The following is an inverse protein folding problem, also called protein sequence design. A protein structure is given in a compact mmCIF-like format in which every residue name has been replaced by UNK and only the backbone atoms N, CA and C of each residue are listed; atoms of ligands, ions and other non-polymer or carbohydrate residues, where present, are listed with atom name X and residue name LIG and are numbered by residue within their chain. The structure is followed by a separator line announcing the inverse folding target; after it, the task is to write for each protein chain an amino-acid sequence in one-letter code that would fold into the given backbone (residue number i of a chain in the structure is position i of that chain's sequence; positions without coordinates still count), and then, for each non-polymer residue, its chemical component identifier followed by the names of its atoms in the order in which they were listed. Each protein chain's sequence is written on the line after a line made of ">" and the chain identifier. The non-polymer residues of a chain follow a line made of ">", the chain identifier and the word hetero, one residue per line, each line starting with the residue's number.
data_IF_991886419042
#
_entry.id   IF_991886419042
#
_cell.length_a   1.000
_cell.length_b   1.000
_cell.length_c   1.000
_cell.angle_alpha   90.00
_cell.angle_beta   90.00
_cell.angle_gamma   90.00
#
_symmetry.space_group_name_H-M   'P 1'
#
loop_
_entity.id
_entity.type
_entity.pdbx_description
1 polymer ?
#
# COMPACT_ATOMS: atom_id res chain seq x y z
N UNK A 1 -2.40 -9.02 -6.69
CA UNK A 1 -4.21 -8.73 -7.06
C UNK A 1 -4.19 -7.50 -6.70
N UNK A 2 -4.64 -6.78 -7.79
CA UNK A 2 -5.05 -5.26 -7.49
C UNK A 2 -5.87 -4.74 -5.72
N UNK A 3 -6.14 -5.77 -5.67
CA UNK A 3 -7.74 -5.83 -4.50
C UNK A 3 -6.78 -5.83 -2.95
N UNK A 4 -6.02 -6.89 -3.48
CA UNK A 4 -4.75 -7.04 -1.92
C UNK A 4 -4.42 -6.20 -1.99
N UNK A 5 -3.06 -5.09 -2.63
CA UNK A 5 -2.49 -4.33 -2.51
C UNK A 5 -3.72 -2.84 -2.06
N UNK A 6 -4.62 -3.07 -2.47
CA UNK A 6 -5.43 -1.63 -2.21
C UNK A 6 -6.18 -1.89 -0.93
N UNK A 7 -6.65 -3.60 -0.34
CA UNK A 7 -6.84 -3.73 1.16
C UNK A 7 -5.58 -3.13 1.54
N UNK A 8 -4.31 -3.62 1.60
CA UNK A 8 -3.47 -2.99 2.26
C UNK A 8 -3.43 -1.72 2.58
N UNK A 9 -3.24 -0.92 1.63
CA UNK A 9 -3.28 0.36 1.69
C UNK A 9 -4.41 1.21 1.99
N UNK A 10 -5.85 0.74 2.28
CA UNK A 10 -6.64 1.61 2.98
C UNK A 10 -6.32 0.54 4.30
N UNK A 11 -5.82 -0.45 4.82
CA UNK A 11 -5.67 -0.59 6.38
C UNK A 11 -4.60 0.55 6.87
N UNK A 12 -3.40 0.97 5.75
CA UNK A 12 -2.33 2.14 6.70
C UNK A 12 -2.87 3.14 6.60
N UNK A 13 -4.02 3.42 5.30
CA UNK A 13 -4.47 4.87 5.97
C UNK A 13 -5.44 4.68 6.79
N UNK A 14 -6.53 4.28 7.18
CA UNK A 14 -6.98 4.25 8.67
C UNK A 14 -6.45 4.38 8.98
N UNK A 15 -4.88 3.60 9.67
CA UNK A 15 -3.86 3.70 10.68
C UNK A 15 -3.70 5.15 11.27
N UNK A 16 -3.10 5.57 9.99
CA UNK A 16 -2.51 6.97 10.29
C UNK A 16 -3.97 7.89 10.34
N UNK A 17 -5.13 7.83 9.79
CA UNK A 17 -6.19 8.44 10.84
C UNK A 17 -6.73 8.48 11.97
N UNK A 18 -6.59 7.07 12.13
CA UNK A 18 -6.78 6.43 13.56
C UNK A 18 -5.52 7.45 14.08
N UNK A 19 -4.28 7.63 14.16
CA UNK A 19 -3.85 8.48 15.18
C UNK A 19 -3.65 9.56 15.40
N UNK A 20 -4.11 10.36 13.99
CA UNK A 20 -4.36 11.85 14.24
C UNK A 20 -5.92 11.88 14.76
N UNK A 21 -6.98 11.18 14.44
CA UNK A 21 -8.39 11.54 15.30
C UNK A 21 -8.14 11.45 16.66
N UNK A 22 -6.55 10.30 17.04
CA UNK A 22 -6.99 10.28 18.75
C UNK A 22 -6.36 11.45 19.02
N UNK A 23 -5.66 12.02 18.50
CA UNK A 23 -4.36 12.71 18.98
C UNK A 23 -5.54 14.24 18.88
N UNK A 24 -6.27 14.27 17.43
CA UNK A 24 -7.49 15.70 17.29
C UNK A 24 -8.86 15.56 18.63
N UNK A 25 -8.69 14.55 19.03
CA UNK A 25 -10.09 14.30 19.87
C UNK A 25 -8.62 14.62 21.69
N UNK A 26 -7.77 14.63 21.59
CA UNK A 26 -7.08 15.43 22.87
C UNK A 26 -6.59 13.80 23.76
N UNK A 27 -6.59 12.83 23.22
CA UNK A 27 -6.22 12.11 23.39
C UNK A 27 -4.69 11.56 23.49
N UNK A 28 -4.28 10.71 24.40
CA UNK A 28 -2.90 10.19 24.33
C UNK A 28 -2.73 8.76 22.93
N UNK A 29 -1.43 8.55 22.29
CA UNK A 29 -1.75 7.24 21.59
C UNK A 29 -1.74 6.47 21.93
N UNK A 30 -1.71 6.07 23.60
CA UNK A 30 -1.98 4.23 23.71
C UNK A 30 -4.08 4.21 24.55
N UNK A 31 -4.44 5.79 24.07
CA UNK A 31 -5.85 5.49 24.42
C UNK A 31 -6.56 4.94 23.86
N UNK A 32 -7.48 4.06 24.24
CA UNK A 32 -8.95 3.66 23.67
C UNK A 32 -9.70 4.57 22.93
N UNK A 33 -9.82 4.38 21.73
CA UNK A 33 -10.53 5.45 20.84
C UNK A 33 -11.01 4.72 19.71
N UNK A 34 -12.84 5.46 19.42
CA UNK A 34 -13.27 4.83 18.70
C UNK A 34 -13.78 6.01 17.86
N UNK A 35 -13.55 5.37 16.00
CA UNK A 35 -13.21 6.88 15.23
C UNK A 35 -14.31 7.29 14.76
N UNK A 36 -15.73 6.46 15.56
CA UNK A 36 -16.63 6.82 14.91
C UNK A 36 -17.60 8.25 15.10
N UNK A 37 -16.79 8.89 15.73
CA UNK A 37 -17.53 10.32 16.59
C UNK A 37 -16.93 11.50 16.51
N UNK A 38 -16.68 12.02 15.28
CA UNK A 38 -16.41 13.34 14.89
C UNK A 38 -16.64 14.62 15.98
N UNK A 39 -17.44 14.60 17.20
CA UNK A 39 -18.20 14.81 17.96
C UNK A 39 -17.34 15.34 19.05
N UNK A 40 -16.05 14.43 18.96
CA UNK A 40 -15.12 14.41 20.29
C UNK A 40 -14.04 15.19 19.60
N UNK A 41 -14.39 15.41 18.45
CA UNK A 41 -12.78 16.27 18.22
C UNK A 41 -12.79 18.06 18.33
N UNK A 42 -12.10 18.56 18.69
CA UNK A 42 -11.69 20.16 19.09
C UNK A 42 -12.32 20.65 17.56
N UNK A 43 -12.99 21.65 18.59
CA UNK A 43 -13.52 22.34 16.55
C UNK A 43 -12.36 23.46 16.03
N UNK A 44 -11.22 23.46 16.26
CA UNK A 44 -10.20 23.87 15.92
C UNK A 44 -9.34 23.06 14.84
N UNK A 45 -10.10 21.94 14.93
CA UNK A 45 -8.75 20.75 14.52
C UNK A 45 -9.79 20.14 13.47
N UNK A 46 -11.26 20.50 12.93
CA UNK A 46 -12.20 19.92 11.94
C UNK A 46 -11.89 20.10 10.71
N UNK A 47 -11.19 21.28 10.60
CA UNK A 47 -11.11 21.91 9.23
C UNK A 47 -9.80 21.03 8.92
N UNK A 48 -8.87 20.88 10.03
CA UNK A 48 -7.44 20.48 9.48
C UNK A 48 -7.60 18.70 9.12
N UNK A 49 -8.89 18.10 10.16
CA UNK A 49 -9.17 16.69 9.54
C UNK A 49 -9.85 16.16 8.19
N UNK A 50 -10.90 17.40 7.81
CA UNK A 50 -11.13 17.33 6.48
C UNK A 50 -9.87 17.65 5.56
N UNK A 51 -9.20 18.16 5.61
CA UNK A 51 -8.01 18.56 4.36
C UNK A 51 -7.27 17.52 4.81
N UNK A 52 -6.95 16.79 5.72
CA UNK A 52 -6.57 15.16 5.79
C UNK A 52 -6.99 14.22 5.15
N UNK A 53 -8.59 14.06 5.23
CA UNK A 53 -9.60 13.00 5.05
C UNK A 53 -9.17 13.55 2.96
N UNK A 54 -9.20 14.44 2.97
CA UNK A 54 -9.03 14.85 1.13
C UNK A 54 -7.53 14.20 0.67
N UNK A 55 -6.43 14.34 1.63
CA UNK A 55 -5.36 13.79 1.03
C UNK A 55 -5.45 12.48 1.04
N UNK A 56 -6.26 11.44 2.45
CA UNK A 56 -5.85 9.82 2.10
C UNK A 56 -6.88 9.66 0.82
N UNK A 57 -7.98 9.96 0.86
CA UNK A 57 -8.71 9.87 -0.62
C UNK A 57 -7.82 10.13 -1.93
N UNK A 58 -7.21 10.64 -1.80
CA UNK A 58 -6.21 11.27 -3.11
C UNK A 58 -4.92 10.24 -3.12
N UNK A 59 -4.86 9.95 -1.79
CA UNK A 59 -3.62 8.51 -1.75
C UNK A 59 -4.34 7.64 -1.68
N UNK A 60 -5.59 7.21 -1.83
CA UNK A 60 -6.29 5.77 -1.92
C UNK A 60 -6.77 5.79 -3.27
N UNK A 61 -7.17 6.75 -4.41
CA UNK A 61 -7.30 7.31 -5.17
C UNK A 61 -5.62 6.80 -6.92
N UNK A 62 -4.83 7.40 -6.05
CA UNK A 62 -3.61 6.70 -6.64
C UNK A 62 -2.96 5.66 -6.38
N UNK A 63 -3.23 5.07 -5.23
CA UNK A 63 -2.72 3.59 -5.00
C UNK A 63 -3.68 2.43 -5.63
N UNK A 64 -4.93 2.86 -6.19
CA UNK A 64 -5.88 2.08 -6.58
C UNK A 64 -5.72 1.80 -8.61
N UNK A 65 -5.42 3.30 -8.57
CA UNK A 65 -4.60 3.40 -9.96
C UNK A 65 -3.97 2.85 -10.53
N UNK A 66 -2.48 2.91 -9.42
CA UNK A 66 -1.20 2.38 -9.54
C UNK A 66 -1.14 0.91 -9.68
N UNK A 67 -1.82 0.72 -9.14
CA UNK A 67 -2.15 -0.90 -8.21
C UNK A 67 -2.75 -1.85 -9.99
N UNK A 68 -4.14 -1.30 -10.84
CA UNK A 68 -4.31 -1.75 -11.59
C UNK A 68 -3.06 -1.77 -12.92
N UNK A 69 -3.11 -0.07 -12.82
CA UNK A 69 -1.95 -0.30 -14.31
C UNK A 69 -0.53 -1.03 -14.15
N UNK A 70 -0.16 -1.70 -12.60
CA UNK A 70 0.65 -2.47 -12.96
C UNK A 70 0.47 -3.52 -12.51
N UNK A 71 -0.35 -3.98 -12.51
CA UNK A 71 -1.64 -5.16 -12.18
C UNK A 71 -1.48 -5.88 -14.05
N UNK A 72 -2.12 -5.26 -14.45
CA UNK A 72 -1.82 -5.86 -15.96
C UNK A 72 -0.36 -6.23 -16.81
N UNK A 73 0.76 -5.34 -15.94
CA UNK A 73 1.44 -6.01 -16.71
C UNK A 73 2.36 -7.17 -16.50
N UNK A 74 1.89 -7.84 -15.57
CA UNK A 74 2.58 -9.01 -14.92
C UNK A 74 1.34 -10.28 -14.95
N UNK A 75 1.89 -11.06 -14.82
CA UNK A 75 0.71 -12.70 -15.07
C UNK A 75 -0.06 -12.90 -13.32
N UNK A 76 0.90 -12.16 -12.23
CA UNK A 76 0.80 -12.27 -11.09
C UNK A 76 -0.29 -11.29 -10.80
N UNK A 77 -0.56 -9.83 -11.25
CA UNK A 77 -0.90 -8.71 -11.45
C UNK A 77 -2.43 -8.73 -11.08
N UNK A 78 -2.82 -9.64 -12.00
CA UNK A 78 -4.89 -9.37 -12.35
C UNK A 78 -4.73 -11.10 -12.58
N UNK A 79 -6.04 -11.57 -11.85
CA UNK A 79 -6.06 -12.96 -11.92
C UNK A 79 -6.50 -13.34 -13.66
N UNK A 80 -7.05 -12.53 -14.32
CA UNK A 80 -7.24 -12.50 -16.07
C UNK A 80 -5.57 -12.63 -16.80
N UNK A 81 -4.88 -12.29 -16.35
CA UNK A 81 -3.53 -13.05 -16.87
C UNK A 81 -3.00 -13.89 -16.85
N UNK A 82 -3.54 -14.19 -15.54
CA UNK A 82 -3.08 -15.51 -15.03
C UNK A 82 -3.45 -16.86 -16.09
N UNK A 83 -5.07 -16.36 -16.30
CA UNK A 83 -5.63 -17.12 -17.16
C UNK A 83 -5.25 -17.65 -18.55
N UNK A 84 -5.09 -16.07 -19.16
CA UNK A 84 -4.10 -15.45 -20.46
C UNK A 84 -3.21 -16.67 -20.25
N UNK A 85 -2.15 -16.49 -19.59
CA UNK A 85 -0.62 -17.10 -19.15
C UNK A 85 -1.33 -18.71 -19.45
N UNK A 86 -1.89 -19.12 -18.84
CA UNK A 86 -1.99 -20.68 -18.31
C UNK A 86 -2.81 -21.03 -19.78
N UNK A 87 -3.48 -20.11 -20.36
CA UNK A 87 -4.57 -20.56 -21.72
C UNK A 87 -2.93 -20.64 -22.94
N UNK A 88 -2.17 -20.04 -22.88
CA UNK A 88 -1.27 -19.72 -23.97
C UNK A 88 -0.06 -20.65 -23.78
N UNK A 89 0.07 -21.03 -22.09
CA UNK A 89 1.47 -22.00 -22.01
C UNK A 89 2.66 -20.91 -21.93
N UNK A 90 2.42 -19.62 -21.62
CA UNK A 90 3.20 -18.49 -21.83
C UNK A 90 3.31 -18.21 -19.94
N UNK A 91 5.16 -18.25 -19.77
CA UNK A 91 6.29 -18.37 -18.75
C UNK A 91 6.00 -16.50 -18.11
N UNK A 92 6.00 -16.12 -17.08
CA UNK A 92 6.05 -15.16 -16.45
C UNK A 92 7.35 -13.85 -17.31
N UNK A 93 7.94 -14.22 -17.97
CA UNK A 93 8.66 -13.24 -18.40
C UNK A 93 8.60 -13.09 -19.96
N UNK A 94 7.93 -14.23 -20.86
CA UNK A 94 7.14 -14.13 -21.93
C UNK A 94 6.36 -13.39 -21.94
N UNK A 95 5.31 -13.83 -20.90
CA UNK A 95 4.28 -12.68 -20.89
C UNK A 95 4.42 -11.52 -20.95
N UNK A 96 5.11 -11.10 -19.73
CA UNK A 96 5.97 -9.50 -19.84
C UNK A 96 6.33 -9.12 -21.08
N UNK A 97 7.06 -9.52 -21.90
CA UNK A 97 8.08 -9.45 -22.91
C UNK A 97 6.52 -9.19 -24.28
N UNK A 98 5.58 -9.96 -24.26
CA UNK A 98 5.23 -9.88 -25.32
C UNK A 98 3.31 -9.34 -24.98
N UNK A 99 3.25 -8.35 -23.55
CA UNK A 99 2.65 -7.54 -23.28
C UNK A 99 3.05 -6.68 -23.32
N UNK A 100 4.06 -6.43 -23.04
CA UNK A 100 4.64 -5.12 -22.66
C UNK A 100 4.92 -3.43 -23.64
N UNK A 101 4.63 -4.38 -25.22
CA UNK A 101 4.46 -2.92 -25.90
C UNK A 101 2.77 -2.61 -26.21
N UNK A 102 2.05 -3.01 -25.31
CA UNK A 102 0.68 -2.44 -25.47
C UNK A 102 0.55 -1.82 -23.54
N UNK A 103 1.10 -2.81 -22.00
CA UNK A 103 1.11 -2.11 -20.99
C UNK A 103 1.67 -1.51 -20.67
N UNK A 104 3.06 -0.98 -21.41
CA UNK A 104 4.12 -0.35 -20.87
C UNK A 104 3.48 1.17 -21.86
N UNK A 105 2.70 1.36 -22.52
CA UNK A 105 2.73 2.95 -23.17
C UNK A 105 1.57 3.36 -22.39
N UNK A 106 0.64 2.28 -21.65
CA UNK A 106 -0.63 2.33 -20.47
C UNK A 106 -0.53 2.50 -19.42
N UNK A 107 0.64 1.82 -18.78
CA UNK A 107 1.41 2.92 -17.50
C UNK A 107 1.61 3.86 -17.79
N UNK A 108 2.16 4.16 -18.88
CA UNK A 108 2.60 5.56 -18.91
C UNK A 108 1.85 6.50 -18.79
N UNK A 109 1.52 6.40 -20.12
CA UNK A 109 -0.24 7.49 -20.02
C UNK A 109 -1.22 7.42 -18.81
N UNK A 110 -1.34 6.31 -18.07
CA UNK A 110 -1.98 6.47 -17.09
C UNK A 110 -1.29 7.18 -15.12
N UNK A 111 0.17 6.95 -15.28
CA UNK A 111 1.40 7.60 -14.80
C UNK A 111 1.47 8.97 -15.03
N UNK A 112 1.06 9.54 -16.13
CA UNK A 112 1.08 11.23 -16.59
C UNK A 112 0.14 11.68 -16.83
N UNK A 113 -1.12 10.84 -16.46
CA UNK A 113 -2.81 11.59 -15.98
C UNK A 113 -2.39 11.57 -14.72
N UNK A 114 -1.87 10.86 -14.53
CA UNK A 114 -2.39 11.04 -12.39
C UNK A 114 -1.14 12.45 -12.17
N UNK A 115 -0.19 12.11 -12.84
CA UNK A 115 0.89 13.74 -12.44
C UNK A 115 0.00 14.34 -12.95
N UNK A 116 -0.63 14.60 -13.92
CA UNK A 116 -1.13 16.11 -14.68
C UNK A 116 -2.49 16.45 -13.57
N UNK A 117 -3.34 15.17 -13.57
CA UNK A 117 -4.45 15.90 -12.53
C UNK A 117 -3.84 16.33 -11.42
N UNK A 118 -2.49 16.31 -10.32
CA UNK A 118 -1.81 16.42 -9.09
C UNK A 118 -1.84 17.66 -9.18
N UNK A 119 -1.08 18.34 -10.52
CA UNK A 119 -0.26 19.56 -10.78
C UNK A 119 -1.51 20.19 -11.17
N UNK A 120 -2.66 19.90 -11.82
CA UNK A 120 -3.49 21.03 -11.85
C UNK A 120 -4.69 21.13 -11.06
N UNK A 121 -5.07 20.05 -10.03
CA UNK A 121 -4.96 20.40 -8.65
C UNK A 121 -6.59 20.20 -8.83
N UNK A 122 -7.64 19.55 -9.69
CA UNK A 122 -9.09 19.18 -10.09
C UNK A 122 -9.42 17.90 -9.22
N UNK A 123 -10.63 17.74 -8.65
CA UNK A 123 -11.36 16.72 -8.76
C UNK A 123 -10.92 16.31 -7.19
N UNK A 124 -10.09 17.27 -6.18
CA UNK A 124 -9.65 16.92 -5.23
C UNK A 124 -8.25 16.96 -5.07
N UNK A 125 -7.48 16.79 -6.66
CA UNK A 125 -5.90 16.08 -6.84
C UNK A 125 -5.41 17.47 -6.16
N UNK A 126 -4.06 16.88 -5.78
CA UNK A 126 -3.34 18.19 -5.44
C UNK A 126 -3.70 18.44 -3.58
N UNK A 127 -3.98 17.59 -2.99
CA UNK A 127 -4.23 18.03 -1.43
C UNK A 127 -2.96 17.59 -1.14
N UNK A 128 -2.38 18.57 0.15
CA UNK A 128 -1.71 18.65 0.70
C UNK A 128 -2.04 17.63 2.19
N UNK A 129 -0.42 16.81 2.41
CA UNK A 129 -0.68 16.72 3.93
C UNK A 129 -0.62 17.96 4.71
N UNK A 130 -1.09 17.90 5.64
CA UNK A 130 -1.21 19.35 6.81
C UNK A 130 0.04 18.95 7.95
N UNK A 131 0.33 20.66 7.70
CA UNK A 131 1.92 20.19 8.67
C UNK A 131 1.51 19.48 10.23
N UNK A 132 0.57 20.51 10.55
CA UNK A 132 0.47 19.48 11.95
C UNK A 132 0.09 17.88 11.72
N UNK A 133 -0.66 17.39 10.88
CA UNK A 133 -1.34 15.89 10.90
C UNK A 133 0.08 15.17 10.56
N UNK A 134 1.69 16.01 9.83
CA UNK A 134 3.08 15.69 9.59
C UNK A 134 3.65 15.48 10.54
N UNK A 135 3.63 16.83 11.82
CA UNK A 135 4.52 16.37 13.35
C UNK A 135 3.88 15.47 13.70
N UNK A 136 2.32 15.04 14.12
CA UNK A 136 1.98 14.25 15.03
C UNK A 136 2.50 12.82 13.85
N UNK A 137 2.36 12.55 13.35
CA UNK A 137 2.89 11.24 12.74
C UNK A 137 3.96 10.96 12.52
N UNK A 138 4.78 12.13 12.76
CA UNK A 138 6.47 11.72 12.72
C UNK A 138 6.97 11.79 14.11
N UNK A 139 5.92 12.53 15.21
CA UNK A 139 6.51 12.39 16.56
C UNK A 139 5.96 10.41 16.57
N UNK A 140 4.65 10.23 16.37
CA UNK A 140 4.40 8.78 16.71
C UNK A 140 5.49 7.78 16.10
N UNK A 141 6.00 7.83 14.61
CA UNK A 141 6.99 6.91 14.10
C UNK A 141 8.19 7.27 14.95
N UNK A 142 8.78 8.72 15.41
CA UNK A 142 9.59 8.15 16.56
C UNK A 142 9.21 7.54 17.77
N UNK A 143 8.51 7.67 18.66
CA UNK A 143 8.10 6.62 19.56
C UNK A 143 7.92 5.59 19.12
N UNK A 144 7.43 4.62 18.28
CA UNK A 144 7.38 3.57 17.74
C UNK A 144 9.03 3.33 17.39
N UNK A 145 10.04 4.06 16.67
CA UNK A 145 11.05 3.69 16.49
C UNK A 145 12.25 3.59 17.64
N UNK A 146 11.68 4.08 19.04
CA UNK A 146 12.11 4.42 20.07
C UNK A 146 12.02 2.91 20.82
N UNK A 147 10.81 2.38 20.62
CA UNK A 147 10.21 1.33 21.35
C UNK A 147 10.60 -0.30 20.35
N UNK A 148 11.52 0.09 19.41
CA UNK A 148 11.51 -1.05 18.57
C UNK A 148 12.31 -2.20 19.05
N UNK A 149 12.36 -3.05 18.75
CA UNK A 149 13.84 -4.17 19.24
C UNK A 149 14.12 -4.45 18.28
N UNK A 150 15.59 -5.22 18.85
CA UNK A 150 16.26 -5.88 17.80
C UNK A 150 15.62 -7.17 16.78
N UNK A 151 14.35 -7.90 17.78
CA UNK A 151 13.60 -9.00 16.62
C UNK A 151 12.63 -8.07 15.69
N UNK A 152 12.03 -6.82 15.88
CA UNK A 152 11.50 -6.19 14.93
C UNK A 152 12.18 -5.95 13.61
N UNK A 153 13.38 -5.38 14.04
CA UNK A 153 14.40 -4.93 13.05
C UNK A 153 14.55 -6.49 12.19
N UNK A 154 14.67 -7.37 12.90
CA UNK A 154 14.72 -8.71 12.12
C UNK A 154 13.92 -9.05 11.58
N UNK A 155 12.43 -9.28 11.99
CA UNK A 155 11.35 -9.21 11.32
C UNK A 155 11.48 -8.42 10.00
N UNK A 156 11.93 -6.90 10.09
CA UNK A 156 11.50 -6.51 8.60
C UNK A 156 12.73 -7.19 8.02
N UNK A 157 14.25 -7.19 7.81
CA UNK A 157 14.58 -7.76 7.06
C UNK A 157 14.18 -9.07 6.56
N UNK A 158 13.54 -9.80 7.42
CA UNK A 158 12.99 -11.00 6.64
C UNK A 158 11.88 -10.94 5.81
N UNK A 159 11.07 -9.73 6.26
CA UNK A 159 10.22 -9.87 5.04
C UNK A 159 10.68 -8.87 4.07
N UNK A 160 11.56 -8.05 3.79
CA UNK A 160 12.59 -7.55 2.73
C UNK A 160 13.03 -8.67 1.85
N UNK A 161 13.87 -10.17 2.23
CA UNK A 161 14.47 -10.88 2.12
C UNK A 161 13.47 -11.99 1.52
N UNK A 162 12.37 -12.24 1.59
CA UNK A 162 11.89 -13.18 1.26
C UNK A 162 10.66 -12.09 0.08
N UNK A 163 10.34 -10.63 -0.05
CA UNK A 163 10.07 -10.02 -0.84
C UNK A 163 11.24 -10.59 -2.24
N UNK A 164 12.41 -10.05 -1.90
CA UNK A 164 13.22 -9.77 -3.11
C UNK A 164 13.54 -11.27 -3.70
N UNK A 165 13.11 -12.24 -2.63
CA UNK A 165 13.22 -14.08 -3.31
C UNK A 165 11.96 -14.35 -4.35
N UNK A 166 10.85 -13.16 -3.85
CA UNK A 166 9.61 -13.58 -4.69
C UNK A 166 9.60 -13.15 -6.09
N UNK A 167 10.25 -12.14 -5.94
CA UNK A 167 10.75 -11.57 -7.65
C UNK A 167 11.73 -12.25 -8.02
N UNK A 168 12.68 -12.51 -7.39
CA UNK A 168 13.36 -13.64 -8.44
C UNK A 168 12.86 -14.98 -8.57
N UNK A 169 12.19 -15.54 -7.87
CA UNK A 169 11.72 -16.83 -7.65
C UNK A 169 10.75 -16.56 -9.51
N UNK A 170 10.11 -15.87 -9.17
CA UNK A 170 8.82 -15.35 -10.10
C UNK A 170 9.26 -14.89 -11.60
N UNK A 171 10.71 -14.05 -11.60
CA UNK A 171 11.51 -13.87 -12.60
C UNK A 171 11.80 -15.05 -13.53
N UNK A 172 12.73 -15.86 -12.76
CA UNK A 172 13.65 -16.95 -12.70
C UNK A 172 12.48 -18.26 -13.48
N UNK A 173 11.64 -18.33 -12.65
CA UNK A 173 10.49 -19.79 -13.03
C UNK A 173 10.79 -20.88 -12.23
N UNK A 174 11.34 -20.37 -10.94
CA UNK A 174 11.97 -21.52 -10.51
C UNK A 174 11.18 -22.66 -9.98
N UNK A 175 9.73 -22.17 -9.98
CA UNK A 175 8.63 -23.44 -9.64
C UNK A 175 7.36 -22.45 -9.88
N UNK A 176 6.46 -23.14 -10.07
CA UNK A 176 4.76 -22.62 -9.95
C UNK A 176 4.54 -21.54 -8.96
N UNK A 177 3.52 -20.29 -9.59
CA UNK A 177 3.38 -19.33 -8.68
C UNK A 177 3.12 -19.26 -7.89
N UNK A 178 1.49 -20.79 -7.40
CA UNK A 178 1.17 -20.93 -6.40
C UNK A 178 2.24 -21.48 -5.47
N UNK A 179 2.78 -22.08 -5.96
CA UNK A 179 3.89 -22.84 -4.82
C UNK A 179 4.66 -21.77 -4.26
N UNK A 180 5.41 -20.91 -5.31
CA UNK A 180 6.10 -19.86 -4.26
C UNK A 180 5.39 -18.78 -3.39
N UNK A 181 4.06 -19.03 -3.92
CA UNK A 181 3.34 -17.85 -2.84
C UNK A 181 3.01 -18.24 -1.50
N UNK A 182 2.88 -19.72 -1.58
CA UNK A 182 2.48 -20.94 -0.19
C UNK A 182 3.87 -20.80 0.56
N UNK A 183 5.13 -20.62 -0.23
CA UNK A 183 6.20 -21.12 0.47
C UNK A 183 6.62 -19.58 1.01
N UNK A 184 6.45 -18.94 0.54
CA UNK A 184 6.48 -17.47 0.96
C UNK A 184 5.39 -17.06 2.13
N UNK A 185 4.21 -17.59 2.10
CA UNK A 185 3.57 -17.29 3.27
C UNK A 185 3.91 -18.05 4.24
N UNK A 186 4.31 -19.63 4.54
CA UNK A 186 5.13 -20.50 4.97
C UNK A 186 5.88 -19.87 5.96
N UNK A 187 7.05 -19.54 5.65
CA UNK A 187 8.29 -18.66 5.69
C UNK A 187 7.79 -17.45 7.02
N UNK A 188 7.07 -16.64 6.39
CA UNK A 188 6.81 -15.33 6.64
C UNK A 188 5.85 -15.91 8.15
N UNK A 189 5.13 -16.53 7.87
CA UNK A 189 4.20 -17.30 9.20
C UNK A 189 5.20 -17.76 10.29
N UNK A 190 6.50 -18.40 10.11
CA UNK A 190 7.03 -19.08 10.57
C UNK A 190 8.11 -18.20 11.51
N UNK A 191 8.34 -17.34 10.25
CA UNK A 191 9.72 -15.95 10.92
C UNK A 191 8.82 -15.07 12.02
N UNK A 192 7.76 -14.82 11.42
CA UNK A 192 6.72 -13.37 12.07
C UNK A 192 6.08 -13.83 13.44
N UNK A 193 5.91 -14.85 13.45
CA UNK A 193 4.77 -15.43 14.61
C UNK A 193 3.45 -16.00 13.58
N UNK A 194 2.15 -16.21 14.76
CA UNK A 194 1.12 -15.97 13.97
C UNK A 194 0.64 -14.92 14.17
N UNK A 195 -0.15 -14.25 13.26
CA UNK A 195 -0.85 -12.88 13.34
C UNK A 195 -1.76 -12.92 14.23
N UNK A 196 -1.82 -12.61 15.64
CA UNK A 196 -3.00 -12.40 16.23
C UNK A 196 -3.61 -11.64 16.24
#
# INVERSE_FOLDING_TARGET
>A
DALTVTAVVISVAVGFYSVYHRVASGKHFNDEHTHSEDSSILEERQEELEKFRRFLRNLLMHAAIGTALGGVCTTVGEPQNLLIASYTGWEFMEFFWRMSPVTMPVLVAGLTTCVLLEQVKIFDYGAQLPERVREILMEFDAHEASIRTAQDNARLVVQAVAALFLVFALAFHVAEVGLIGLTIIVLQTAFNGVIE
#
